data_IF_331047018811
#
_entry.id   IF_331047018811
#
_cell.length_a   1.000
_cell.length_b   1.000
_cell.length_c   1.000
_cell.angle_alpha   90.00
_cell.angle_beta   90.00
_cell.angle_gamma   90.00
#
_symmetry.space_group_name_H-M   'P 1'
#
loop_
_entity.id
_entity.type
_entity.pdbx_description
1 polymer ?
#
# COMPACT_ATOMS: atom_id res chain seq x y z
N UNK A 1 -5.29 16.29 -0.64
CA UNK A 1 -4.36 15.11 -0.50
C UNK A 1 -3.86 16.26 0.76
N UNK A 2 -3.79 15.23 1.29
CA UNK A 2 -2.52 15.58 2.44
C UNK A 2 -1.25 15.84 2.39
N UNK A 3 -0.74 15.55 1.11
CA UNK A 3 0.66 14.98 1.36
C UNK A 3 1.39 16.34 1.00
N UNK A 4 2.40 16.69 1.98
CA UNK A 4 3.16 17.78 2.08
C UNK A 4 4.31 17.90 1.42
N UNK A 5 4.78 19.30 0.73
CA UNK A 5 6.10 19.19 0.37
C UNK A 5 7.56 18.87 0.87
N UNK A 6 7.34 19.20 2.19
CA UNK A 6 7.95 19.11 2.76
C UNK A 6 8.48 17.55 3.31
N UNK A 7 7.56 16.64 3.16
CA UNK A 7 7.61 15.18 3.05
C UNK A 7 8.09 14.75 1.84
N UNK A 8 7.81 15.25 0.70
CA UNK A 8 8.64 14.76 -0.50
C UNK A 8 9.88 14.86 -0.34
N UNK A 9 10.33 16.32 0.15
CA UNK A 9 11.71 16.50 -0.43
C UNK A 9 12.79 15.63 0.86
N UNK A 10 11.62 15.26 2.10
CA UNK A 10 12.50 14.11 2.96
C UNK A 10 12.67 13.00 2.68
N UNK A 11 12.07 12.68 1.49
CA UNK A 11 11.39 11.43 1.38
C UNK A 11 13.35 11.39 -0.11
N UNK A 12 13.07 12.39 -0.38
CA UNK A 12 14.44 12.48 -1.66
C UNK A 12 15.94 12.58 -0.96
N UNK A 13 15.46 12.52 0.37
CA UNK A 13 17.13 12.89 0.47
C UNK A 13 17.31 11.58 1.02
N UNK A 14 16.39 10.44 1.15
CA UNK A 14 16.29 9.82 1.64
C UNK A 14 15.89 8.20 0.47
N UNK A 15 16.89 9.15 -0.48
CA UNK A 15 16.89 8.35 -1.75
C UNK A 15 17.64 7.41 -2.14
N UNK A 16 18.19 6.92 -1.30
CA UNK A 16 19.08 5.40 -1.38
C UNK A 16 18.24 3.86 -1.11
N UNK A 17 16.58 4.59 -0.65
CA UNK A 17 16.05 3.41 -0.91
C UNK A 17 14.74 4.04 -1.54
N UNK A 18 15.13 3.65 -2.86
CA UNK A 18 14.09 3.89 -4.04
C UNK A 18 12.80 3.28 -3.88
N UNK A 19 13.04 1.96 -4.08
CA UNK A 19 11.72 1.09 -3.93
C UNK A 19 11.03 1.35 -2.63
N UNK A 20 11.57 1.97 -1.62
CA UNK A 20 10.63 2.43 -0.59
C UNK A 20 10.31 3.59 -0.66
N UNK A 21 10.48 4.29 -1.25
CA UNK A 21 9.91 5.51 -1.34
C UNK A 21 9.44 5.41 -2.47
N UNK A 22 9.28 4.42 -3.50
CA UNK A 22 8.38 4.27 -4.83
C UNK A 22 6.93 3.70 -4.10
N UNK A 23 6.96 2.65 -3.55
CA UNK A 23 5.61 2.14 -2.42
C UNK A 23 5.42 3.55 -1.40
N UNK A 24 5.89 4.27 -0.51
CA UNK A 24 5.17 5.14 0.69
C UNK A 24 4.28 6.13 -0.04
N UNK A 25 4.78 6.30 -1.88
CA UNK A 25 3.98 7.77 -2.61
C UNK A 25 3.10 6.80 -2.47
N UNK A 26 2.93 5.72 -3.61
CA UNK A 26 1.93 5.04 -4.14
C UNK A 26 0.80 5.06 -2.19
N UNK A 27 0.83 4.73 -1.19
CA UNK A 27 -0.07 4.58 0.45
C UNK A 27 0.37 6.26 0.27
N UNK A 28 0.56 7.38 -0.07
CA UNK A 28 0.25 8.46 0.36
C UNK A 28 -0.62 8.94 -0.72
N UNK A 29 -0.73 8.75 -1.80
CA UNK A 29 -1.30 8.97 -3.16
C UNK A 29 -2.65 8.25 -2.93
N UNK A 30 -3.07 7.01 -2.88
CA UNK A 30 -3.85 6.29 -3.12
C UNK A 30 -3.63 5.77 -4.26
N UNK A 31 -2.63 5.93 -5.09
CA UNK A 31 -2.66 5.62 -6.15
C UNK A 31 -1.38 4.31 -6.69
N UNK A 32 -1.84 3.22 -6.17
CA UNK A 32 -1.14 2.14 -5.97
C UNK A 32 -1.85 0.80 -6.64
N UNK A 33 -1.48 -0.48 -5.73
CA UNK A 33 -2.07 -1.42 -5.96
C UNK A 33 -3.03 -1.58 -4.76
N UNK A 34 -4.10 -0.54 -4.61
CA UNK A 34 -5.52 -0.64 -4.50
C UNK A 34 -6.69 -1.26 -4.75
N UNK A 35 -7.69 -1.53 -4.82
CA UNK A 35 -8.87 -1.67 -5.69
C UNK A 35 -9.38 -0.51 -5.90
N UNK A 36 -9.82 0.12 -4.41
CA UNK A 36 -10.69 1.30 -4.99
C UNK A 36 -10.02 2.13 -5.91
N UNK A 37 -8.68 2.48 -6.24
CA UNK A 37 -7.86 3.13 -7.13
C UNK A 37 -7.68 2.33 -8.62
N UNK A 38 -7.79 0.90 -8.39
CA UNK A 38 -7.90 0.66 -9.58
C UNK A 38 -8.98 0.46 -10.38
N UNK A 39 -9.98 0.27 -9.76
CA UNK A 39 -11.47 0.17 -9.99
C UNK A 39 -12.21 1.80 -10.70
N UNK A 40 -11.17 2.91 -10.23
CA UNK A 40 -11.65 3.88 -10.95
C UNK A 40 -10.48 4.23 -12.32
N UNK A 41 -9.55 3.72 -12.33
CA UNK A 41 -8.75 3.62 -13.69
C UNK A 41 -8.68 2.46 -14.19
N UNK A 42 -9.90 1.80 -13.95
CA UNK A 42 -10.66 0.79 -15.31
C UNK A 42 -9.77 -0.44 -15.24
N UNK A 43 -9.35 -0.98 -14.51
CA UNK A 43 -7.97 -2.28 -14.23
C UNK A 43 -8.75 -2.90 -13.50
N UNK A 44 -9.91 -2.56 -12.54
CA UNK A 44 -10.34 -3.71 -12.00
C UNK A 44 -12.72 -3.38 -12.26
N UNK A 45 -12.75 -4.39 -11.91
CA UNK A 45 -14.66 -4.12 -12.00
C UNK A 45 -14.70 -3.93 -10.26
N UNK A 46 -14.13 -4.00 -8.91
CA UNK A 46 -14.75 -3.44 -8.46
C UNK A 46 -13.84 -3.08 -7.24
N UNK A 47 -13.68 -2.92 -6.08
CA UNK A 47 -12.85 -2.48 -5.37
C UNK A 47 -12.82 -3.38 -3.95
N UNK A 48 -12.95 -4.33 -3.61
CA UNK A 48 -13.06 -5.36 -2.82
C UNK A 48 -11.24 -5.74 -2.76
N UNK A 49 -11.08 -5.89 -1.63
CA UNK A 49 -9.93 -6.62 -0.98
C UNK A 49 -9.83 -8.18 -1.32
N UNK A 50 -8.54 -8.33 -2.03
CA UNK A 50 -8.38 -9.94 -2.51
C UNK A 50 -8.60 -10.71 -1.20
N UNK A 51 -7.93 -10.08 -0.03
CA UNK A 51 -7.18 -10.91 0.76
C UNK A 51 -8.34 -11.09 2.11
N UNK A 52 -9.43 -9.88 1.94
CA UNK A 52 -9.92 -10.22 2.73
C UNK A 52 -11.63 -10.00 2.80
N UNK A 53 -11.52 -9.53 1.62
CA UNK A 53 -12.95 -9.06 0.79
C UNK A 53 -13.96 -7.79 1.28
N UNK A 54 -13.68 -7.02 2.49
CA UNK A 54 -13.80 -5.74 2.64
C UNK A 54 -13.77 -4.93 1.29
N UNK A 55 -14.08 -4.08 1.80
CA UNK A 55 -13.62 -2.72 0.45
C UNK A 55 -12.39 -2.13 0.67
N UNK A 56 -11.76 -1.84 -0.44
CA UNK A 56 -9.92 -1.86 -0.46
C UNK A 56 -9.75 -0.59 -0.25
N UNK A 57 -8.72 -0.11 0.02
CA UNK A 57 -7.75 1.16 -0.13
C UNK A 57 -6.93 1.41 0.87
N UNK A 58 -6.24 2.94 0.75
CA UNK A 58 -5.10 2.74 1.88
C UNK A 58 -5.31 2.73 3.37
N UNK A 59 -6.62 3.25 3.99
CA UNK A 59 -6.87 3.34 5.37
C UNK A 59 -7.48 1.66 5.83
N UNK A 60 -7.82 1.05 4.35
CA UNK A 60 -8.02 -0.74 5.09
C UNK A 60 -6.87 -1.19 4.87
N UNK A 61 -5.83 -0.86 4.44
CA UNK A 61 -4.19 -1.64 4.55
C UNK A 61 -3.78 -1.30 5.24
N UNK A 62 -4.01 -0.09 5.69
CA UNK A 62 -3.34 0.40 7.16
C UNK A 62 -3.95 0.37 8.58
N UNK A 63 -5.29 0.10 8.33
CA UNK A 63 -6.08 0.04 10.10
C UNK A 63 -6.80 -1.19 9.85
N UNK A 64 -6.73 -1.76 8.99
CA UNK A 64 -8.43 -2.79 8.93
C UNK A 64 -8.24 -4.17 8.34
N UNK A 65 -7.29 -4.37 7.40
CA UNK A 65 -7.30 -5.26 6.84
C UNK A 65 -6.61 -6.82 7.87
N UNK A 66 -7.03 -7.39 7.83
CA UNK A 66 -6.32 -8.44 8.73
C UNK A 66 -5.30 -9.64 8.46
N UNK A 67 -4.99 -9.18 7.24
CA UNK A 67 -3.84 -9.74 6.45
C UNK A 67 -2.33 -9.47 7.51
N UNK A 68 -2.40 -8.40 7.74
CA UNK A 68 -1.23 -7.70 7.98
C UNK A 68 -1.43 -7.53 9.59
N UNK A 69 -2.26 -7.83 10.13
CA UNK A 69 -2.52 -7.44 11.74
C UNK A 69 -1.45 -7.74 12.73
N UNK A 70 -0.71 -8.12 12.65
CA UNK A 70 0.18 -8.24 13.20
C UNK A 70 1.66 -7.53 13.41
N UNK A 71 1.52 -7.30 12.05
CA UNK A 71 2.69 -6.15 11.44
C UNK A 71 1.76 -4.48 11.56
N UNK A 72 0.84 -4.85 11.76
CA UNK A 72 -0.01 -3.23 12.25
C UNK A 72 0.04 -2.99 13.58
N UNK A 73 0.12 -4.28 14.49
CA UNK A 73 -0.21 -4.44 15.52
C UNK A 73 1.29 -3.20 16.31
N UNK A 74 2.16 -3.83 15.62
CA UNK A 74 3.42 -3.59 16.27
C UNK A 74 3.84 -1.82 15.40
N UNK A 75 3.25 -1.41 14.30
CA UNK A 75 3.62 -0.23 13.67
C UNK A 75 2.72 1.04 14.82
N UNK A 76 1.78 0.54 15.41
CA UNK A 76 0.96 1.22 16.17
C UNK A 76 1.71 1.78 16.96
N UNK A 77 1.99 0.84 17.52
CA UNK A 77 3.09 0.72 18.55
C UNK A 77 4.52 1.40 18.85
N UNK A 78 4.93 1.56 17.54
CA UNK A 78 6.02 2.35 17.41
C UNK A 78 6.17 3.50 16.81
N UNK A 79 4.50 3.64 16.29
CA UNK A 79 4.62 5.45 15.87
C UNK A 79 3.77 5.84 16.48
N UNK A 80 3.11 5.59 17.88
CA UNK A 80 2.29 5.29 18.95
C UNK A 80 0.55 6.35 18.07
N UNK A 81 0.49 5.66 17.14
CA UNK A 81 -1.20 5.65 16.47
C UNK A 81 -2.07 5.57 17.09
N UNK A 82 -3.59 6.40 17.45
CA UNK A 82 -4.46 5.99 17.56
C UNK A 82 -5.10 5.00 16.78
N UNK A 83 -6.41 4.17 17.22
CA UNK A 83 -6.71 3.50 16.57
C UNK A 83 -7.43 4.37 15.21
N UNK A 84 -7.69 5.54 15.16
CA UNK A 84 -8.42 5.93 13.96
C UNK A 84 -7.40 6.93 12.96
N UNK A 85 -6.36 6.51 13.07
CA UNK A 85 -4.98 7.56 13.17
C UNK A 85 -5.72 7.68 11.28
N UNK A 86 -4.77 8.92 11.07
CA UNK A 86 -4.98 9.36 9.63
C UNK A 86 -3.80 9.59 8.87
N UNK A 87 -3.18 9.66 7.40
CA UNK A 87 -2.34 10.20 7.02
C UNK A 87 -1.11 10.88 7.68
N UNK A 88 -1.92 11.91 7.89
CA UNK A 88 -1.93 13.44 8.70
C UNK A 88 -0.73 12.70 9.64
N UNK A 89 -1.49 11.93 10.81
CA UNK A 89 -0.65 11.90 12.14
C UNK A 89 0.62 10.84 11.31
N UNK A 90 0.14 10.15 10.80
CA UNK A 90 1.83 8.92 10.00
C UNK A 90 2.54 9.88 9.46
N UNK A 91 2.25 10.85 8.85
CA UNK A 91 3.17 12.31 8.60
C UNK A 91 3.90 12.62 9.64
N UNK A 92 3.82 13.08 10.79
CA UNK A 92 4.24 13.82 11.74
C UNK A 92 4.90 12.95 12.57
N UNK A 93 4.46 11.25 12.88
CA UNK A 93 5.36 10.36 13.47
C UNK A 93 6.48 10.24 12.77
N UNK A 94 6.75 10.07 11.28
CA UNK A 94 7.38 9.40 10.40
C UNK A 94 8.41 10.89 10.63
N UNK A 95 7.95 11.94 10.81
CA UNK A 95 9.15 12.65 10.34
C UNK A 95 9.91 13.31 12.07
N UNK A 96 9.40 12.62 13.05
CA UNK A 96 10.02 12.24 14.53
C UNK A 96 11.08 11.87 14.53
N UNK A 97 10.95 10.69 13.92
CA UNK A 97 12.32 9.83 14.10
C UNK A 97 13.08 9.21 12.55
N UNK A 98 13.98 8.86 12.35
CA UNK A 98 14.44 7.82 11.76
C UNK A 98 13.83 6.17 11.91
N UNK A 99 13.96 6.13 12.96
CA UNK A 99 13.08 4.73 13.70
C UNK A 99 11.73 4.47 12.66
N UNK A 100 10.92 5.85 13.40
CA UNK A 100 9.57 5.55 12.86
C UNK A 100 9.64 5.53 10.97
N UNK A 101 10.15 6.37 10.88
CA UNK A 101 10.56 6.31 9.34
C UNK A 101 10.20 4.42 8.96
N UNK A 102 11.66 3.89 9.21
CA UNK A 102 11.94 2.99 9.24
C UNK A 102 10.91 1.88 8.95
N UNK A 103 10.58 1.78 10.28
CA UNK A 103 9.44 1.00 10.72
C UNK A 103 7.81 1.19 9.57
N UNK A 104 7.90 2.04 8.98
CA UNK A 104 6.61 3.08 8.32
C UNK A 104 6.93 1.81 7.21
N UNK A 105 7.93 2.55 7.18
CA UNK A 105 8.64 2.06 5.18
C UNK A 105 8.58 0.29 4.94
N UNK A 106 8.86 -0.07 6.14
CA UNK A 106 8.90 -1.45 6.28
C UNK A 106 7.41 -2.60 5.87
N UNK A 107 6.68 -1.65 6.85
CA UNK A 107 5.66 -2.33 6.52
C UNK A 107 5.02 -1.99 5.48
N UNK A 108 4.90 -0.72 5.08
CA UNK A 108 4.55 -0.41 3.47
C UNK A 108 5.43 -1.47 2.70
N UNK A 109 5.93 -1.33 2.62
CA UNK A 109 6.76 -2.35 1.51
C UNK A 109 6.32 -3.78 1.57
N UNK A 110 6.32 -4.25 2.51
CA UNK A 110 5.53 -5.28 2.92
C UNK A 110 4.73 -5.37 2.18
N UNK A 111 3.03 -4.55 2.56
CA UNK A 111 2.51 -4.84 2.10
C UNK A 111 1.70 -4.47 0.70
N UNK A 112 2.58 -3.70 0.27
CA UNK A 112 2.30 -3.32 -1.48
C UNK A 112 3.18 -4.52 -2.01
N UNK A 113 4.22 -5.18 -1.19
CA UNK A 113 4.67 -6.25 -2.17
C UNK A 113 3.55 -7.61 -2.54
N UNK A 114 3.27 -7.51 -1.16
CA UNK A 114 2.08 -8.77 -1.10
C UNK A 114 0.57 -8.40 -1.88
N UNK A 115 0.68 -6.51 -2.29
CA UNK A 115 -0.56 -6.38 -3.29
C UNK A 115 -0.24 -6.79 -4.49
N UNK A 116 1.00 -6.47 -4.59
CA UNK A 116 0.96 -6.51 -6.00
C UNK A 116 1.14 -8.13 -6.75
N UNK A 117 1.79 -8.71 -5.60
CA UNK A 117 2.25 -9.98 -6.32
C UNK A 117 1.00 -10.81 -6.55
N UNK A 118 -0.48 -10.41 -5.67
CA UNK A 118 -1.99 -10.87 -5.66
C UNK A 118 -2.36 -10.33 -6.58
N UNK A 119 -2.33 -9.10 -7.13
CA UNK A 119 -2.75 -8.41 -8.51
C UNK A 119 -2.15 -9.30 -9.57
N UNK A 120 -0.95 -9.48 -9.52
CA UNK A 120 -0.33 -9.89 -10.45
C UNK A 120 -0.91 -11.82 -11.02
N UNK A 121 -1.28 -12.60 -9.81
CA UNK A 121 -1.74 -13.44 -9.42
C UNK A 121 -3.30 -13.66 -10.61
N UNK A 122 -3.89 -12.44 -9.75
CA UNK A 122 -5.23 -12.38 -10.48
C UNK A 122 -5.04 -12.34 -11.71
N UNK A 123 -4.56 -11.26 -12.32
CA UNK A 123 -4.14 -10.87 -13.57
C UNK A 123 -4.16 -11.87 -14.44
N UNK A 124 -3.12 -12.85 -14.59
CA UNK A 124 -2.94 -14.13 -14.76
C UNK A 124 -4.23 -15.27 -14.97
N UNK A 125 -4.65 -15.23 -13.47
CA UNK A 125 -5.55 -16.14 -13.99
C UNK A 125 -6.67 -15.53 -14.53
N UNK A 126 -7.38 -14.62 -14.86
CA UNK A 126 -7.99 -14.45 -15.76
C UNK A 126 -7.76 -14.14 -17.18
N UNK A 127 -6.57 -13.77 -17.54
CA UNK A 127 -5.83 -14.24 -18.83
C UNK A 127 -6.18 -15.72 -19.13
N UNK A 128 -5.90 -15.98 -18.09
CA UNK A 128 -5.33 -17.56 -17.84
C UNK A 128 -7.23 -18.49 -19.21
N UNK A 129 -8.29 -17.18 -18.27
CA UNK A 129 -9.09 -18.61 -18.43
C UNK A 129 -10.12 -17.61 -19.73
N UNK A 130 -9.56 -16.84 -20.03
CA UNK A 130 -10.30 -16.19 -20.73
C UNK A 130 -9.91 -16.44 -22.24
N UNK A 131 -8.22 -16.83 -22.20
CA UNK A 131 -7.34 -16.98 -23.84
C UNK A 131 -7.18 -18.04 -24.07
N UNK A 132 -7.97 -19.02 -24.84
CA UNK A 132 -7.65 -20.02 -24.88
C UNK A 132 -6.59 -20.39 -25.21
N UNK A 133 -5.93 -19.92 -25.66
CA UNK A 133 -4.58 -20.47 -26.11
C UNK A 133 -3.59 -20.07 -26.26
N UNK A 134 -4.01 -18.53 -26.34
CA UNK A 134 -3.13 -17.53 -26.49
C UNK A 134 -2.05 -17.48 -25.41
N UNK A 135 -2.60 -17.86 -24.19
CA UNK A 135 -1.76 -17.67 -23.00
C UNK A 135 -0.59 -18.15 -23.61
N UNK A 136 -0.32 -18.68 -24.35
CA UNK A 136 1.21 -19.34 -24.23
C UNK A 136 2.06 -18.36 -24.51
N UNK A 137 1.35 -17.54 -24.88
CA UNK A 137 2.90 -16.37 -24.95
C UNK A 137 2.77 -16.16 -23.85
N UNK A 138 2.91 -16.32 -23.70
CA UNK A 138 3.55 -16.11 -22.57
C UNK A 138 4.33 -16.61 -22.03
#
# INVERSE_FOLDING_TARGET
>A
MALVPHLEAWMARESGIGSMTFHLTQVFTGHGCFADFLLRIGKRIDSTCDFCGDEDGVYHVLRECPLWDWQKILLKKQLKLSRDFTLGDVVEAILQSGANWRAFSSFVEEAMRDKEEEERRRERAVTSSTSDGDDEAE
#
